data_IF_598581385676
#
_entry.id   IF_598581385676
#
_cell.length_a   1.000
_cell.length_b   1.000
_cell.length_c   1.000
_cell.angle_alpha   90.00
_cell.angle_beta   90.00
_cell.angle_gamma   90.00
#
_symmetry.space_group_name_H-M   'P 1'
#
loop_
_entity.id
_entity.type
_entity.pdbx_description
1 polymer ?
#
# COMPACT_ATOMS: atom_id res chain seq x y z
N UNK A 1 26.55 -23.38 27.80
CA UNK A 1 27.81 -21.92 26.68
C UNK A 1 28.37 -21.55 27.37
N UNK A 2 29.73 -21.01 26.73
CA UNK A 2 31.18 -20.83 27.66
C UNK A 2 31.06 -19.27 27.27
N UNK A 3 31.77 -18.56 28.30
CA UNK A 3 32.07 -17.00 28.18
C UNK A 3 33.05 -17.02 27.18
N UNK A 4 33.08 -16.17 25.94
CA UNK A 4 33.71 -16.24 25.24
C UNK A 4 35.22 -15.25 25.57
N UNK A 5 35.49 -14.67 26.81
CA UNK A 5 35.87 -14.15 27.40
C UNK A 5 36.90 -14.65 28.43
N UNK A 6 36.47 -15.48 29.32
CA UNK A 6 37.08 -16.49 30.42
C UNK A 6 37.17 -17.96 29.87
N UNK A 7 36.17 -18.28 29.32
CA UNK A 7 35.71 -19.74 28.92
C UNK A 7 34.68 -20.50 29.95
N UNK A 8 34.37 -19.39 31.09
CA UNK A 8 33.17 -19.91 32.12
C UNK A 8 32.24 -20.52 31.60
N UNK A 9 31.75 -21.88 32.33
CA UNK A 9 30.23 -22.85 31.75
C UNK A 9 29.30 -22.06 32.31
N UNK A 10 28.34 -21.19 31.05
CA UNK A 10 27.26 -20.63 32.01
C UNK A 10 25.70 -21.80 31.22
N UNK A 11 24.12 -21.12 31.51
CA UNK A 11 23.21 -21.96 31.56
C UNK A 11 23.16 -22.20 29.73
N UNK A 12 22.33 -22.90 29.40
CA UNK A 12 22.35 -22.73 27.95
C UNK A 12 21.14 -21.89 26.95
N UNK A 13 20.62 -21.58 28.49
CA UNK A 13 19.13 -20.40 28.58
C UNK A 13 19.34 -19.58 29.01
N UNK A 14 19.89 -18.37 29.09
CA UNK A 14 19.96 -16.88 29.32
C UNK A 14 18.84 -16.45 28.46
N UNK A 15 17.81 -16.46 29.06
CA UNK A 15 16.35 -15.72 28.51
C UNK A 15 16.89 -14.39 28.55
N UNK A 16 15.53 -13.42 28.35
CA UNK A 16 15.57 -11.90 27.52
C UNK A 16 16.61 -11.02 28.73
N UNK A 17 17.06 -11.43 29.92
CA UNK A 17 17.38 -10.34 30.48
C UNK A 17 19.16 -10.08 30.59
N UNK A 18 19.47 -9.34 31.03
CA UNK A 18 21.17 -8.90 31.00
C UNK A 18 21.59 -9.65 32.03
N UNK A 19 22.66 -10.92 31.66
CA UNK A 19 23.65 -11.53 32.71
C UNK A 19 25.22 -11.28 31.98
N UNK A 20 25.66 -11.13 33.59
CA UNK A 20 26.57 -10.56 33.43
C UNK A 20 27.57 -11.93 34.01
N UNK A 21 28.61 -12.55 33.28
CA UNK A 21 30.08 -13.42 33.89
C UNK A 21 30.40 -13.04 34.67
N UNK A 22 30.31 -14.05 36.20
CA UNK A 22 30.09 -13.87 37.08
C UNK A 22 31.80 -13.82 37.61
N UNK A 23 32.53 -14.00 36.52
CA UNK A 23 33.85 -14.42 36.56
C UNK A 23 34.74 -13.16 35.75
N UNK A 24 34.24 -12.76 34.69
CA UNK A 24 35.55 -11.48 34.28
C UNK A 24 34.28 -10.66 34.13
N UNK A 25 33.27 -10.65 34.71
CA UNK A 25 32.45 -9.10 34.50
C UNK A 25 31.84 -9.08 32.74
N UNK A 26 32.28 -9.88 31.90
CA UNK A 26 31.52 -10.06 30.74
C UNK A 26 30.39 -9.61 30.48
N UNK A 27 29.17 -8.69 29.78
CA UNK A 27 28.17 -8.61 29.66
C UNK A 27 27.56 -9.24 28.12
N UNK A 28 26.92 -10.32 28.82
CA UNK A 28 25.88 -10.95 27.58
C UNK A 28 24.75 -10.41 27.24
N UNK A 29 25.03 -9.83 25.90
CA UNK A 29 24.31 -8.78 25.02
C UNK A 29 23.39 -10.49 24.27
N UNK A 30 22.25 -11.05 24.71
CA UNK A 30 21.60 -11.41 23.74
C UNK A 30 21.87 -11.02 22.50
N UNK A 31 22.34 -11.96 21.61
CA UNK A 31 22.24 -11.30 19.95
C UNK A 31 20.50 -11.28 19.32
N UNK A 32 20.53 -10.15 18.79
CA UNK A 32 18.80 -9.74 18.04
C UNK A 32 19.04 -11.30 17.65
N UNK A 33 17.58 -11.79 18.32
CA UNK A 33 16.98 -12.63 17.98
C UNK A 33 16.43 -12.62 16.29
N UNK A 34 16.65 -13.51 15.40
CA UNK A 34 16.38 -13.11 13.75
C UNK A 34 14.54 -12.95 14.01
N UNK A 35 14.42 -11.84 13.42
CA UNK A 35 12.00 -11.81 13.19
C UNK A 35 12.24 -13.02 12.96
N UNK A 36 10.85 -13.44 13.62
CA UNK A 36 10.00 -14.72 12.89
C UNK A 36 9.70 -14.61 11.35
N UNK A 37 10.17 -16.08 10.80
CA UNK A 37 9.76 -15.91 9.55
C UNK A 37 8.22 -15.74 9.32
N UNK A 38 7.54 -14.91 8.21
CA UNK A 38 6.44 -14.65 7.76
C UNK A 38 6.00 -15.64 6.46
N UNK A 39 6.64 -16.21 5.76
CA UNK A 39 6.94 -17.34 5.11
C UNK A 39 5.52 -18.11 4.88
N UNK A 40 4.73 -18.10 3.95
CA UNK A 40 3.34 -18.68 4.20
C UNK A 40 2.65 -18.14 4.62
N UNK A 41 2.50 -16.80 5.23
CA UNK A 41 1.41 -16.24 6.08
C UNK A 41 0.24 -15.59 4.79
N UNK A 42 -0.70 -15.52 4.52
CA UNK A 42 -1.60 -15.20 3.88
C UNK A 42 -1.48 -13.39 3.47
N UNK A 43 -0.91 -12.60 4.95
CA UNK A 43 -1.08 -11.39 4.40
C UNK A 43 0.10 -10.95 3.68
N UNK A 44 0.98 -11.80 3.19
CA UNK A 44 2.74 -11.42 2.78
C UNK A 44 2.36 -10.72 1.46
N UNK A 45 1.33 -10.85 0.35
CA UNK A 45 1.01 -9.57 -0.62
C UNK A 45 1.11 -8.43 -0.16
N UNK A 46 0.13 -8.19 0.61
CA UNK A 46 -0.16 -6.97 1.13
C UNK A 46 0.00 -6.54 1.99
N UNK A 47 0.84 -6.75 2.76
CA UNK A 47 1.99 -5.87 4.22
C UNK A 47 2.91 -6.25 4.48
N UNK A 48 4.16 -5.29 4.75
CA UNK A 48 4.84 -5.62 5.19
C UNK A 48 5.36 -6.84 6.01
N UNK A 49 6.51 -7.07 6.32
CA UNK A 49 6.68 -8.46 7.01
C UNK A 49 6.97 -8.37 8.25
N UNK A 50 7.05 -7.04 8.65
CA UNK A 50 7.36 -6.36 10.46
C UNK A 50 5.79 -6.42 11.04
N UNK A 51 4.96 -5.89 9.86
CA UNK A 51 3.52 -5.26 10.46
C UNK A 51 3.02 -6.77 10.44
N UNK A 52 2.91 -7.99 9.58
CA UNK A 52 2.51 -8.83 9.68
C UNK A 52 2.55 -9.37 11.09
N UNK A 53 3.92 -9.76 11.64
CA UNK A 53 4.76 -10.41 12.98
C UNK A 53 3.64 -9.48 14.24
N UNK A 54 3.29 -7.89 13.56
CA UNK A 54 2.57 -7.35 15.11
C UNK A 54 1.32 -7.56 14.90
N UNK A 55 0.60 -8.11 13.95
CA UNK A 55 -0.40 -8.46 13.64
C UNK A 55 -0.35 -9.84 14.24
N UNK A 56 -0.15 -10.66 14.07
CA UNK A 56 0.07 -11.83 14.95
C UNK A 56 0.09 -12.06 16.37
N UNK A 57 0.72 -11.21 16.53
CA UNK A 57 1.19 -10.57 18.13
C UNK A 57 -0.07 -10.21 19.18
N UNK A 58 -0.84 -9.35 18.06
CA UNK A 58 -1.54 -8.59 18.61
C UNK A 58 -3.54 -8.34 18.13
N UNK A 59 -3.95 -9.78 17.28
CA UNK A 59 -5.06 -9.83 16.42
C UNK A 59 -4.56 -10.72 15.20
N UNK A 60 -5.88 -12.06 15.41
CA UNK A 60 -5.33 -13.13 14.77
C UNK A 60 -6.58 -13.49 14.07
N UNK A 61 -7.30 -12.52 13.80
CA UNK A 61 -8.69 -13.28 13.10
C UNK A 61 -9.25 -11.96 11.98
N UNK A 62 -8.99 -11.05 12.41
CA UNK A 62 -9.89 -9.74 11.80
C UNK A 62 -9.40 -10.05 10.18
N UNK A 63 -11.18 -9.67 9.01
CA UNK A 63 -11.13 -9.29 7.79
C UNK A 63 -10.51 -8.74 7.08
N UNK A 64 -9.89 -9.28 5.79
CA UNK A 64 -8.83 -8.34 4.97
C UNK A 64 -10.13 -7.51 4.40
N UNK A 65 -10.40 -6.94 5.13
CA UNK A 65 -11.31 -5.71 4.42
C UNK A 65 -10.41 -4.38 4.51
N UNK A 66 -11.21 -3.38 4.24
CA UNK A 66 -10.76 -1.62 4.22
C UNK A 66 -10.67 -1.30 5.37
N UNK A 67 -11.19 -1.33 6.80
CA UNK A 67 -10.94 -0.86 7.85
C UNK A 67 -10.59 -1.49 8.70
N UNK A 68 -10.15 -2.62 8.56
CA UNK A 68 -9.32 -3.50 9.27
C UNK A 68 -7.58 -3.25 8.87
N UNK A 69 -7.52 -3.09 7.34
CA UNK A 69 -6.13 -2.29 6.97
C UNK A 69 -6.03 -1.07 7.50
N UNK A 70 -7.06 -0.14 7.59
CA UNK A 70 -7.01 1.32 7.48
C UNK A 70 -5.88 1.43 8.83
N UNK A 71 -6.92 0.56 10.16
CA UNK A 71 -7.06 0.13 11.79
C UNK A 71 -5.19 -0.30 11.91
N UNK A 72 -5.18 -0.96 11.39
CA UNK A 72 -3.59 -1.91 11.65
C UNK A 72 -2.32 -0.69 10.94
N UNK A 73 -2.64 -0.01 10.03
CA UNK A 73 -1.89 0.83 9.44
C UNK A 73 -1.53 1.93 10.34
N UNK A 74 -2.73 2.35 10.98
CA UNK A 74 -2.91 3.51 11.55
C UNK A 74 -2.20 3.19 13.01
N UNK A 75 -2.40 2.01 13.34
CA UNK A 75 -1.68 1.50 14.97
C UNK A 75 -0.31 1.12 14.77
N UNK A 76 -0.04 0.55 13.79
CA UNK A 76 1.49 0.34 13.41
C UNK A 76 2.30 1.40 13.26
N UNK A 77 1.56 2.57 12.32
CA UNK A 77 2.62 4.13 12.36
C UNK A 77 2.42 4.48 13.65
N UNK A 78 1.24 4.44 14.88
CA UNK A 78 0.75 4.88 16.04
C UNK A 78 2.36 4.28 17.15
N UNK A 79 2.30 3.12 16.91
CA UNK A 79 3.66 1.88 17.17
C UNK A 79 5.03 2.39 16.89
N UNK A 80 5.58 2.59 15.85
CA UNK A 80 6.50 3.48 14.85
C UNK A 80 7.36 4.42 15.98
N UNK A 81 5.99 5.41 15.68
CA UNK A 81 5.62 6.91 16.46
C UNK A 81 6.41 6.91 17.59
N UNK A 82 5.68 5.62 18.30
CA UNK A 82 6.15 5.64 19.79
C UNK A 82 7.75 4.80 19.89
N UNK A 83 7.70 3.75 19.16
CA UNK A 83 9.32 3.51 19.84
C UNK A 83 10.33 4.57 19.58
N UNK A 84 10.44 5.83 18.88
CA UNK A 84 11.06 6.65 18.82
C UNK A 84 11.84 7.39 19.99
N UNK A 85 10.58 7.63 20.68
CA UNK A 85 10.55 8.30 22.51
C UNK A 85 10.46 7.41 23.63
N UNK A 86 10.24 6.19 23.42
CA UNK A 86 10.38 5.11 24.13
C UNK A 86 11.02 4.14 24.03
N UNK A 87 11.36 3.39 24.91
CA UNK A 87 13.05 2.41 24.78
C UNK A 87 12.11 1.03 24.78
N UNK A 88 11.18 1.03 25.74
CA UNK A 88 10.49 -0.69 25.83
C UNK A 88 9.84 -0.78 24.39
N UNK A 89 9.52 0.44 24.08
CA UNK A 89 8.40 0.14 22.78
C UNK A 89 9.72 0.22 21.67
N UNK A 90 10.83 0.59 22.31
CA UNK A 90 11.98 0.44 20.75
C UNK A 90 11.84 -1.20 20.55
N UNK A 91 12.31 -1.46 21.87
CA UNK A 91 12.77 -3.39 21.70
C UNK A 91 11.60 -4.29 20.94
N UNK A 92 10.08 -3.74 21.47
CA UNK A 92 9.13 -3.80 20.60
C UNK A 92 9.62 -4.12 19.01
N UNK A 93 9.87 -3.19 18.54
CA UNK A 93 9.94 -2.95 17.16
C UNK A 93 11.27 -3.49 16.44
N UNK A 94 12.32 -3.42 17.70
CA UNK A 94 13.72 -4.28 16.85
C UNK A 94 13.53 -6.18 16.86
N UNK A 95 12.11 -6.32 17.71
CA UNK A 95 12.41 -7.87 17.51
C UNK A 95 11.18 -7.93 16.54
N UNK A 96 10.54 -7.10 16.34
CA UNK A 96 9.06 -7.77 14.86
C UNK A 96 9.85 -7.18 13.69
N UNK A 97 10.78 -6.44 13.45
CA UNK A 97 11.21 -5.09 12.24
C UNK A 97 12.91 -5.69 11.99
N UNK A 98 12.52 -6.10 10.65
CA UNK A 98 13.72 -6.42 9.89
C UNK A 98 14.23 -5.64 9.31
N UNK A 99 13.82 -4.14 9.35
CA UNK A 99 14.33 -2.93 9.08
C UNK A 99 14.70 -2.06 10.68
N UNK A 100 16.04 -1.46 10.26
CA UNK A 100 16.46 -0.33 11.91
C UNK A 100 15.34 0.30 11.97
N UNK A 101 14.77 0.72 12.88
CA UNK A 101 13.52 2.04 13.26
C UNK A 101 14.27 3.33 12.56
N UNK A 102 15.21 3.51 12.88
CA UNK A 102 16.16 4.98 11.71
C UNK A 102 15.58 4.79 10.53
N UNK A 103 15.29 3.69 9.81
CA UNK A 103 15.40 3.67 8.30
C UNK A 103 13.78 3.62 8.09
N UNK A 104 13.02 3.39 8.97
CA UNK A 104 11.62 3.44 8.86
C UNK A 104 11.45 4.74 8.56
N UNK A 105 10.17 4.87 7.91
CA UNK A 105 9.26 6.55 7.73
C UNK A 105 9.19 6.78 9.14
N UNK A 106 9.31 7.94 9.61
CA UNK A 106 8.61 8.46 10.88
C UNK A 106 7.37 8.81 10.93
N UNK A 107 6.79 9.31 9.55
CA UNK A 107 5.53 10.04 9.18
C UNK A 107 4.90 9.58 7.60
N UNK A 108 4.83 8.35 7.18
CA UNK A 108 4.28 7.96 6.30
C UNK A 108 2.80 8.18 6.09
N UNK A 109 2.83 8.04 4.20
CA UNK A 109 1.44 8.52 4.27
C UNK A 109 0.29 7.46 4.88
N UNK A 110 -1.30 8.30 4.88
CA UNK A 110 -1.85 7.16 5.82
C UNK A 110 -2.74 6.82 4.75
N UNK A 111 -3.23 5.33 5.28
CA UNK A 111 -3.74 4.34 4.28
C UNK A 111 -5.00 4.69 3.26
N UNK A 112 -5.66 5.76 4.13
CA UNK A 112 -7.16 6.52 3.01
C UNK A 112 -5.82 7.24 2.03
N UNK A 113 -5.26 7.76 2.16
CA UNK A 113 -4.21 8.45 1.11
C UNK A 113 -3.43 8.26 -0.09
N UNK A 114 -3.01 7.09 0.41
CA UNK A 114 -2.27 5.85 -0.46
C UNK A 114 -3.38 5.26 -1.12
N UNK A 115 -4.87 4.97 -0.93
CA UNK A 115 -5.87 4.34 -1.62
C UNK A 115 -5.99 5.75 -2.57
N UNK A 116 -6.25 7.21 -1.95
CA UNK A 116 -6.70 7.99 -3.08
C UNK A 116 -5.82 8.38 -3.72
N UNK A 117 -4.50 7.98 -3.79
CA UNK A 117 -3.30 8.11 -4.77
C UNK A 117 -2.99 7.40 -5.54
N UNK A 118 -3.78 5.91 -5.20
CA UNK A 118 -3.76 4.98 -6.71
C UNK A 118 -5.32 5.31 -7.30
N UNK A 119 -6.22 5.96 -6.69
CA UNK A 119 -7.43 5.58 -7.32
C UNK A 119 -6.91 6.57 -8.32
N UNK A 120 -6.51 7.83 -8.09
CA UNK A 120 -6.70 9.14 -8.71
C UNK A 120 -5.39 9.00 -9.94
N UNK A 121 -4.78 8.06 -9.90
CA UNK A 121 -3.29 7.09 -10.76
C UNK A 121 -3.81 6.74 -11.64
N UNK A 122 -5.06 5.83 -11.54
CA UNK A 122 -5.28 4.93 -12.15
C UNK A 122 -4.81 3.32 -11.83
N UNK A 123 -4.11 3.38 -10.21
CA UNK A 123 -3.76 2.49 -10.09
C UNK A 123 -2.04 2.37 -10.60
N UNK A 124 -1.62 3.13 -11.58
CA UNK A 124 0.05 3.54 -11.86
C UNK A 124 0.78 4.02 -10.74
N UNK A 125 1.51 3.01 -10.21
CA UNK A 125 2.60 3.28 -8.48
C UNK A 125 3.49 4.39 -8.76
N UNK A 126 3.89 4.91 -10.08
CA UNK A 126 4.94 5.58 -10.25
C UNK A 126 4.17 6.99 -10.23
N UNK A 127 3.18 7.24 -10.52
CA UNK A 127 2.30 8.59 -10.87
C UNK A 127 1.62 8.24 -9.13
N UNK A 128 1.36 7.55 -8.57
CA UNK A 128 0.72 7.33 -7.40
C UNK A 128 2.01 8.09 -6.26
N UNK A 129 2.87 7.34 -6.12
CA UNK A 129 4.22 7.81 -5.68
C UNK A 129 4.45 9.22 -5.78
N UNK A 130 4.78 9.38 -7.16
CA UNK A 130 5.09 11.25 -7.51
C UNK A 130 4.03 11.99 -6.69
N UNK A 131 2.46 11.56 -6.53
CA UNK A 131 1.40 12.23 -5.74
C UNK A 131 1.67 12.74 -4.08
N UNK A 132 2.60 11.60 -3.80
CA UNK A 132 2.94 11.12 -2.63
C UNK A 132 4.30 11.78 -2.00
N UNK A 133 5.23 11.08 -1.55
CA UNK A 133 6.82 11.01 -1.29
C UNK A 133 7.37 9.89 -1.18
N UNK A 134 8.38 9.49 -1.58
CA UNK A 134 9.39 8.65 -1.96
C UNK A 134 9.14 7.61 -0.69
N UNK A 135 8.81 7.66 0.48
CA UNK A 135 8.21 6.57 1.46
C UNK A 135 7.40 5.54 1.07
N UNK A 136 6.80 6.15 0.42
CA UNK A 136 5.27 5.69 -0.20
C UNK A 136 5.62 4.46 -0.59
N UNK A 137 6.63 4.26 -1.49
CA UNK A 137 6.35 3.19 -2.22
C UNK A 137 6.03 1.51 -1.87
N UNK A 138 6.86 1.01 -0.68
CA UNK A 138 6.69 -0.17 -0.26
C UNK A 138 5.21 -0.56 0.50
N UNK A 139 4.53 0.62 0.96
CA UNK A 139 2.98 0.46 1.13
C UNK A 139 2.26 0.75 0.02
N UNK A 140 2.14 1.71 -1.29
CA UNK A 140 2.13 2.04 -2.14
C UNK A 140 1.83 -0.03 -3.16
N UNK A 141 2.83 -0.53 -2.86
CA UNK A 141 2.84 -1.59 -3.69
C UNK A 141 1.92 -2.77 -2.53
N UNK A 142 1.93 -2.89 -1.67
CA UNK A 142 1.28 -3.23 -1.13
C UNK A 142 -0.25 -3.45 -0.87
N UNK A 143 -0.64 -1.91 -0.96
CA UNK A 143 -2.19 -1.45 -1.13
C UNK A 143 -2.42 -1.80 -1.89
N UNK A 144 -2.02 -1.49 -3.89
CA UNK A 144 -2.04 -1.99 -5.10
C UNK A 144 -2.39 -3.58 -5.07
N UNK A 145 -1.28 -4.71 -3.82
CA UNK A 145 -1.69 -6.13 -4.52
C UNK A 145 -2.77 -5.94 -3.83
N UNK A 146 -3.41 -5.67 -2.76
CA UNK A 146 -4.43 -5.73 -2.24
C UNK A 146 -5.74 -5.33 -2.48
N UNK A 147 -5.80 -4.34 -3.67
CA UNK A 147 -6.82 -3.92 -4.55
C UNK A 147 -6.76 -4.64 -5.95
N UNK A 148 -5.73 -5.46 -6.06
CA UNK A 148 -6.11 -6.42 -7.66
C UNK A 148 -6.53 -7.75 -6.73
N UNK A 149 -6.91 -7.77 -5.35
CA UNK A 149 -7.22 -9.46 -4.90
C UNK A 149 -8.02 -8.71 -3.74
N UNK A 150 -8.42 -9.09 -2.81
CA UNK A 150 -9.21 -9.09 -1.35
C UNK A 150 -9.74 -7.95 -1.45
N UNK A 151 -9.25 -6.18 -1.58
CA UNK A 151 -10.11 -5.02 -1.55
C UNK A 151 -10.58 -4.71 -2.73
N UNK A 152 -10.77 -5.58 -4.04
CA UNK A 152 -11.03 -5.29 -5.32
C UNK A 152 -12.63 -4.48 -5.06
N UNK A 153 -13.21 -4.88 -4.10
CA UNK A 153 -14.69 -4.31 -4.37
C UNK A 153 -14.66 -2.82 -3.71
N UNK A 154 -13.57 -2.13 -3.05
CA UNK A 154 -13.08 -1.04 -2.56
C UNK A 154 -12.61 0.01 -3.95
N UNK A 155 -12.52 -0.78 -5.17
CA UNK A 155 -11.80 0.03 -6.04
C UNK A 155 -13.53 1.00 -7.02
N UNK A 156 -12.63 1.32 -7.82
CA UNK A 156 -14.08 1.98 -9.00
C UNK A 156 -14.14 1.17 -10.07
N UNK A 157 -12.96 0.26 -10.16
CA UNK A 157 -13.38 -0.17 -11.47
C UNK A 157 -14.42 -2.01 -10.63
N UNK A 158 -14.28 -1.93 -9.32
CA UNK A 158 -15.70 -3.70 -9.34
C UNK A 158 -17.49 -2.55 -9.12
N UNK A 159 -17.49 -1.00 -9.14
CA UNK A 159 -18.63 -0.54 -9.00
C UNK A 159 -19.66 -0.68 -10.33
N UNK A 160 -20.90 -0.94 -10.08
CA UNK A 160 -21.59 -0.69 -10.97
C UNK A 160 -21.62 -0.20 -12.06
N UNK A 161 -21.50 -0.69 -13.31
CA UNK A 161 -21.54 0.19 -14.78
C UNK A 161 -22.49 1.07 -14.43
N UNK A 162 -22.79 2.70 -15.20
CA UNK A 162 -23.40 3.69 -15.40
C UNK A 162 -24.14 3.32 -16.40
N UNK A 163 -25.33 4.04 -16.74
CA UNK A 163 -25.80 4.39 -18.13
C UNK A 163 -25.27 4.98 -19.04
N UNK A 164 -24.30 4.39 -20.46
CA UNK A 164 -23.96 4.87 -21.29
C UNK A 164 -24.17 6.29 -21.58
N UNK A 165 -23.45 7.02 -21.89
CA UNK A 165 -23.71 8.92 -22.13
C UNK A 165 -24.31 8.81 -23.22
N UNK A 166 -25.52 9.92 -23.84
CA UNK A 166 -25.56 9.85 -25.13
C UNK A 166 -24.15 10.24 -25.49
N UNK A 167 -24.30 9.80 -27.15
CA UNK A 167 -23.30 10.07 -28.48
C UNK A 167 -22.80 11.22 -28.11
N UNK A 168 -24.25 12.23 -28.59
CA UNK A 168 -23.72 13.33 -29.18
C UNK A 168 -22.72 14.32 -28.15
N UNK A 169 -23.07 13.93 -26.61
CA UNK A 169 -22.23 14.61 -25.27
C UNK A 169 -20.67 14.09 -25.37
N UNK A 170 -20.03 12.70 -25.92
CA UNK A 170 -19.01 12.39 -25.90
C UNK A 170 -18.52 12.93 -27.09
N UNK A 171 -19.06 12.92 -28.53
CA UNK A 171 -18.72 13.91 -29.90
C UNK A 171 -18.09 15.36 -29.11
N UNK A 172 -19.18 15.70 -28.37
CA UNK A 172 -18.96 17.34 -28.03
C UNK A 172 -17.14 17.77 -26.72
N UNK A 173 -17.07 16.23 -26.25
CA UNK A 173 -15.43 16.14 -25.77
C UNK A 173 -14.57 15.92 -26.80
N UNK A 174 -14.84 16.29 -28.01
CA UNK A 174 -13.87 16.26 -28.99
C UNK A 174 -13.32 16.93 -30.09
N UNK A 175 -12.17 18.10 -30.18
CA UNK A 175 -10.84 17.51 -29.43
C UNK A 175 -11.12 17.71 -28.00
N UNK A 176 -10.55 17.10 -27.07
CA UNK A 176 -10.63 17.28 -25.61
C UNK A 176 -10.22 19.06 -24.67
N UNK A 177 -11.09 19.56 -24.29
CA UNK A 177 -10.99 20.53 -23.92
C UNK A 177 -10.32 20.86 -23.18
N UNK A 178 -9.28 21.91 -22.89
CA UNK A 178 -8.52 22.53 -21.91
C UNK A 178 -9.05 22.22 -20.42
N UNK A 179 -9.95 22.84 -20.26
CA UNK A 179 -11.35 23.02 -18.98
C UNK A 179 -12.14 22.15 -19.08
N UNK A 180 -12.95 21.02 -18.01
CA UNK A 180 -13.58 20.19 -17.93
C UNK A 180 -15.30 21.06 -16.96
N UNK A 181 -16.21 21.09 -17.47
CA UNK A 181 -17.52 21.20 -16.45
C UNK A 181 -17.93 20.20 -15.96
N UNK A 182 -18.37 20.21 -14.88
CA UNK A 182 -18.58 18.79 -14.02
C UNK A 182 -19.71 17.83 -14.77
N UNK A 183 -20.51 18.57 -16.29
CA UNK A 183 -20.91 17.46 -16.50
C UNK A 183 -20.38 16.70 -17.83
N UNK A 184 -19.21 17.62 -18.77
CA UNK A 184 -17.97 16.81 -19.06
C UNK A 184 -17.47 15.95 -18.53
N UNK A 185 -17.43 16.32 -17.27
CA UNK A 185 -16.42 14.82 -16.66
C UNK A 185 -16.81 13.92 -16.23
N UNK A 186 -18.11 13.76 -16.01
CA UNK A 186 -19.35 12.89 -16.02
C UNK A 186 -19.01 11.79 -17.49
N UNK A 187 -19.51 12.73 -17.95
CA UNK A 187 -19.54 11.89 -19.62
C UNK A 187 -18.35 11.25 -20.18
N UNK A 188 -17.21 12.02 -19.25
CA UNK A 188 -15.92 11.76 -20.19
C UNK A 188 -15.79 10.80 -19.29
N UNK A 189 -15.98 10.25 -18.02
CA UNK A 189 -15.62 8.92 -17.12
C UNK A 189 -16.82 7.92 -17.25
N UNK A 190 -18.03 8.07 -17.81
CA UNK A 190 -18.88 6.81 -18.00
C UNK A 190 -18.30 6.61 -19.24
N UNK A 191 -17.69 7.21 -20.15
CA UNK A 191 -17.94 6.87 -21.39
C UNK A 191 -16.06 6.15 -22.05
N UNK A 192 -15.32 6.34 -20.58
CA UNK A 192 -14.17 5.90 -21.22
C UNK A 192 -13.37 4.69 -19.97
N UNK A 193 -14.51 4.73 -18.76
CA UNK A 193 -14.26 3.34 -17.82
C UNK A 193 -15.79 3.07 -17.43
N UNK A 194 -16.72 3.52 -17.50
CA UNK A 194 -18.28 3.17 -17.65
C UNK A 194 -18.14 3.37 -16.11
N UNK A 195 -18.07 4.83 -15.64
CA UNK A 195 -18.44 5.23 -14.22
C UNK A 195 -18.45 5.93 -13.54
N UNK A 196 -19.83 7.58 -13.57
CA UNK A 196 -19.65 8.54 -12.86
C UNK A 196 -18.86 9.01 -12.18
N UNK A 197 -17.64 8.24 -11.23
CA UNK A 197 -16.90 8.80 -10.60
C UNK A 197 -15.47 7.78 -10.86
N UNK A 198 -14.43 8.67 -10.95
CA UNK A 198 -13.49 7.73 -11.67
C UNK A 198 -12.12 8.26 -11.00
N UNK A 199 -11.01 7.81 -11.44
CA UNK A 199 -9.61 8.83 -11.57
C UNK A 199 -10.01 9.87 -11.24
N UNK A 200 -8.83 10.21 -10.73
CA UNK A 200 -8.80 12.23 -11.31
C UNK A 200 -8.46 12.35 -13.13
N UNK A 201 -8.97 13.06 -13.54
CA UNK A 201 -8.86 13.51 -15.24
C UNK A 201 -7.31 14.26 -14.85
N UNK A 202 -6.58 14.60 -14.11
CA UNK A 202 -4.81 15.09 -14.55
C UNK A 202 -4.59 13.71 -14.71
N UNK A 203 -4.70 12.83 -13.40
CA UNK A 203 -4.08 11.30 -14.00
C UNK A 203 -4.60 10.69 -14.38
N UNK A 204 -5.13 10.37 -15.07
CA UNK A 204 -5.82 9.95 -16.51
C UNK A 204 -4.85 10.62 -17.63
N UNK A 205 -4.82 11.97 -17.99
CA UNK A 205 -3.97 12.50 -18.83
C UNK A 205 -2.83 12.39 -18.64
N UNK A 206 -2.11 12.35 -16.93
CA UNK A 206 -0.62 12.02 -16.92
C UNK A 206 -0.28 10.89 -17.35
N UNK A 207 -1.20 9.62 -17.24
CA UNK A 207 -1.09 8.58 -17.43
C UNK A 207 -1.01 8.10 -18.63
N UNK A 208 -2.02 8.45 -19.77
CA UNK A 208 -2.21 8.24 -20.66
C UNK A 208 -1.88 9.37 -22.47
N UNK A 209 -1.82 10.32 -21.99
CA UNK A 209 -1.59 11.28 -22.37
C UNK A 209 -2.81 11.73 -23.29
N UNK A 210 -3.09 13.25 -23.65
CA UNK A 210 -4.01 13.44 -24.53
C UNK A 210 -4.71 12.80 -26.06
N UNK A 211 -3.70 12.15 -26.51
CA UNK A 211 -4.27 11.52 -27.74
C UNK A 211 -4.63 10.23 -27.46
N UNK A 212 -3.90 9.32 -26.71
CA UNK A 212 -4.42 7.89 -26.18
C UNK A 212 -6.21 8.90 -25.48
N UNK A 213 -6.19 9.31 -25.16
CA UNK A 213 -7.71 9.55 -24.48
C UNK A 213 -8.49 10.01 -25.21
N UNK A 214 -7.78 11.01 -26.63
CA UNK A 214 -8.88 11.09 -27.94
C UNK A 214 -8.75 9.47 -28.21
N UNK A 215 -8.38 9.05 -28.37
CA UNK A 215 -8.22 7.67 -29.80
C UNK A 215 -9.36 6.87 -28.55
N UNK A 216 -9.03 6.72 -27.48
CA UNK A 216 -10.06 5.87 -26.86
C UNK A 216 -11.73 6.54 -26.46
N UNK A 217 -11.60 7.85 -26.77
CA UNK A 217 -13.30 8.15 -26.65
C UNK A 217 -14.03 7.92 -28.58
N UNK A 218 -12.48 8.24 -29.30
CA UNK A 218 -13.51 7.58 -30.61
C UNK A 218 -13.47 6.37 -30.64
N UNK A 219 -13.14 5.35 -30.41
CA UNK A 219 -13.12 3.91 -29.88
C UNK A 219 -14.35 3.79 -29.26
N UNK A 220 -15.07 4.32 -28.22
CA UNK A 220 -16.00 4.56 -27.49
C UNK A 220 -17.35 4.95 -28.90
N UNK A 221 -17.42 5.79 -29.23
CA UNK A 221 -18.02 6.40 -30.21
C UNK A 221 -18.09 5.49 -31.83
N UNK A 222 -17.41 4.82 -31.92
CA UNK A 222 -17.31 3.73 -32.81
C UNK A 222 -18.10 2.27 -32.25
N UNK A 223 -18.02 1.93 -31.44
CA UNK A 223 -18.54 0.27 -31.30
C UNK A 223 -18.55 0.24 -29.67
N UNK A 224 -18.17 1.62 -28.67
CA UNK A 224 -18.95 1.34 -27.43
C UNK A 224 -17.92 0.92 -26.85
N UNK A 225 -16.34 0.34 -27.22
CA UNK A 225 -15.12 -0.12 -26.65
C UNK A 225 -14.52 0.48 -25.07
N UNK A 226 -13.67 0.65 -24.42
CA UNK A 226 -12.96 0.82 -23.17
C UNK A 226 -11.52 0.95 -23.18
N UNK A 227 -11.39 0.76 -24.04
CA UNK A 227 -9.98 0.18 -24.00
C UNK A 227 -8.55 0.77 -22.99
N UNK A 228 -8.95 2.07 -22.38
CA UNK A 228 -8.35 2.41 -21.23
C UNK A 228 -8.73 1.84 -20.18
N UNK A 229 -9.97 1.78 -19.59
CA UNK A 229 -10.65 0.61 -18.88
C UNK A 229 -9.46 -0.75 -18.69
N UNK A 230 -10.01 -1.41 -19.86
CA UNK A 230 -9.30 -2.62 -20.18
C UNK A 230 -7.89 -2.55 -19.61
N UNK A 231 -6.95 -1.74 -20.49
CA UNK A 231 -5.62 -1.47 -19.67
C UNK A 231 -5.32 -1.16 -18.38
N UNK A 232 -5.90 -0.50 -17.62
CA UNK A 232 -6.04 -0.27 -16.47
C UNK A 232 -6.49 -1.85 -15.14
N UNK A 233 -7.54 -2.37 -15.65
CA UNK A 233 -7.98 -3.57 -15.21
C UNK A 233 -7.06 -4.58 -15.28
N UNK A 234 -6.14 -4.99 -16.38
CA UNK A 234 -5.12 -5.66 -17.00
C UNK A 234 -3.76 -5.88 -16.01
N UNK A 235 -3.53 -3.97 -16.09
CA UNK A 235 -2.13 -3.83 -15.28
C UNK A 235 -2.32 -3.89 -13.72
N UNK A 236 -3.42 -3.67 -13.53
CA UNK A 236 -4.21 -4.19 -11.43
C UNK A 236 -4.28 -5.65 -11.20
N UNK A 237 -4.43 -6.36 -12.51
CA UNK A 237 -4.48 -7.53 -12.29
C UNK A 237 -3.13 -8.50 -12.28
N UNK A 238 -2.30 -7.76 -13.16
CA UNK A 238 -0.79 -8.54 -13.44
C UNK A 238 -0.01 -8.19 -12.13
N UNK A 239 -0.25 -7.28 -10.83
CA UNK A 239 0.68 -6.88 -10.05
C UNK A 239 1.81 -6.70 -9.85
#
# INVERSE_FOLDING_TARGET
>A
MRCLQCGDPHPSDLGRRRYSCRACGAVYRAVPSAPRPVAGDPLVPYLPARMIRWIRDHDDDSPLDRETLARWYKEFDALIAKARTDEAVRAEVEEISEVPLDELPAKPPAFPKVCAALHAACYDLALAQARLDPSAAERLAHVRAWLAGPGRPATWTAARPSEPPAREHVEALLPLPDTFESAQVRTFFTALFGMEKGPSLTGVLDRFGREQVESALRAYLHDGSRPLRERVLADLDAG
#
